data_IF_521749402535
#
_entry.id   IF_521749402535
#
_cell.length_a   1.000
_cell.length_b   1.000
_cell.length_c   1.000
_cell.angle_alpha   90.00
_cell.angle_beta   90.00
_cell.angle_gamma   90.00
#
_symmetry.space_group_name_H-M   'P 1'
#
loop_
_entity.id
_entity.type
_entity.pdbx_description
1 polymer ?
#
# COMPACT_ATOMS: atom_id res chain seq x y z
N UNK A 1 1.93 2.59 -13.65
CA UNK A 1 1.99 1.24 -13.22
C UNK A 1 2.94 0.72 -14.61
N UNK A 2 3.78 0.66 -14.47
CA UNK A 2 5.11 -0.57 -15.69
C UNK A 2 5.69 -1.05 -14.60
N UNK A 3 6.06 -2.55 -16.00
CA UNK A 3 7.29 -3.50 -15.75
C UNK A 3 8.37 -2.68 -15.56
N UNK A 4 8.87 -3.22 -14.34
CA UNK A 4 10.21 -2.45 -14.41
C UNK A 4 11.33 -2.56 -15.45
N UNK A 5 11.76 -3.68 -16.00
CA UNK A 5 12.53 -3.90 -17.01
C UNK A 5 12.18 -3.62 -18.10
N UNK A 6 10.45 -3.75 -18.55
CA UNK A 6 10.62 -3.31 -20.70
C UNK A 6 9.58 -2.01 -20.63
N UNK A 7 9.23 -1.64 -19.50
CA UNK A 7 8.57 -0.51 -18.78
C UNK A 7 7.21 -0.75 -19.56
N UNK A 8 6.44 -1.75 -19.96
CA UNK A 8 5.48 -2.11 -20.44
C UNK A 8 4.31 -1.37 -19.17
N UNK A 9 3.14 -0.58 -20.19
CA UNK A 9 1.83 -0.16 -19.29
C UNK A 9 1.13 -1.19 -18.60
N UNK A 10 1.12 -1.44 -17.59
CA UNK A 10 0.35 -2.38 -16.90
C UNK A 10 -1.47 -1.87 -16.72
N UNK A 11 -1.43 -0.52 -15.77
CA UNK A 11 -2.82 0.27 -16.00
C UNK A 11 -2.44 1.61 -15.35
N UNK A 12 -3.31 2.49 -15.35
CA UNK A 12 -3.31 3.35 -15.00
C UNK A 12 -4.30 4.12 -14.50
N UNK A 13 -4.35 4.60 -12.78
CA UNK A 13 -5.48 4.84 -12.43
C UNK A 13 -5.78 6.29 -11.96
N UNK A 14 -7.07 7.07 -12.30
CA UNK A 14 -6.97 8.42 -12.14
C UNK A 14 -6.76 8.86 -10.28
N UNK A 15 -6.36 9.41 -9.75
CA UNK A 15 -6.31 9.49 -8.14
C UNK A 15 -6.43 11.11 -7.97
N UNK A 16 -6.93 11.79 -6.89
CA UNK A 16 -7.58 13.16 -6.73
C UNK A 16 -5.91 13.69 -5.66
N UNK A 17 -6.35 14.84 -5.36
CA UNK A 17 -5.02 15.40 -4.60
C UNK A 17 -5.87 14.89 -3.04
N UNK A 18 -4.48 14.15 -2.12
CA UNK A 18 -5.19 14.27 -0.93
C UNK A 18 -5.36 12.69 -1.10
N UNK A 19 -6.08 12.11 -2.23
CA UNK A 19 -6.44 10.37 -2.08
C UNK A 19 -5.98 10.03 -1.67
N UNK A 20 -6.09 8.42 -0.85
CA UNK A 20 -4.84 7.67 -0.34
C UNK A 20 -4.61 6.49 -1.65
N UNK A 21 -3.38 5.81 -1.53
CA UNK A 21 -2.53 4.71 -2.10
C UNK A 21 -2.20 3.65 -1.22
N UNK A 22 -3.09 2.64 -1.41
CA UNK A 22 -2.08 1.82 0.02
C UNK A 22 -1.26 0.60 -0.94
N UNK A 23 -0.22 0.05 -0.33
CA UNK A 23 0.37 -0.98 -0.57
C UNK A 23 0.41 -2.14 0.07
N UNK A 24 -0.19 -3.02 0.36
CA UNK A 24 0.12 -3.72 1.44
C UNK A 24 0.16 -5.40 0.96
N UNK A 25 0.75 -6.38 1.88
CA UNK A 25 1.21 -7.79 1.45
C UNK A 25 0.73 -8.52 2.97
N UNK A 26 1.47 -9.89 3.04
CA UNK A 26 1.26 -10.76 4.31
C UNK A 26 2.52 -10.94 4.50
N UNK A 27 3.31 -10.25 5.70
CA UNK A 27 3.95 -10.75 5.92
C UNK A 27 4.73 -12.31 6.19
N UNK A 28 5.77 -12.48 5.70
CA UNK A 28 5.92 -14.13 5.89
C UNK A 28 6.52 -14.61 7.34
N UNK A 29 6.82 -13.68 8.15
CA UNK A 29 7.33 -14.45 9.53
C UNK A 29 6.25 -14.05 10.47
N UNK A 30 5.66 -13.45 10.81
CA UNK A 30 4.61 -13.27 11.72
C UNK A 30 2.94 -13.45 11.10
N UNK A 31 2.61 -13.85 9.36
CA UNK A 31 1.91 -13.76 8.85
C UNK A 31 0.71 -12.84 9.02
N UNK A 32 0.83 -11.94 9.51
CA UNK A 32 -0.09 -10.29 9.62
C UNK A 32 0.22 -9.53 8.12
N UNK A 33 -1.02 -8.80 8.38
CA UNK A 33 -0.72 -7.98 6.73
C UNK A 33 0.02 -6.82 7.25
N UNK A 34 0.94 -6.10 6.35
CA UNK A 34 1.68 -4.61 6.27
C UNK A 34 1.11 -3.92 5.09
N UNK A 35 0.67 -2.78 5.56
CA UNK A 35 0.80 -1.92 4.95
C UNK A 35 1.35 -0.54 4.79
N UNK A 36 1.69 -0.12 4.07
CA UNK A 36 2.27 1.64 3.50
C UNK A 36 0.94 2.26 2.83
N UNK A 37 0.26 3.44 3.45
CA UNK A 37 -0.04 4.06 3.34
C UNK A 37 0.15 5.87 2.52
N UNK A 38 -0.50 5.91 1.56
CA UNK A 38 0.62 7.17 0.55
C UNK A 38 -0.35 8.11 0.27
N UNK A 39 -0.18 9.06 0.25
CA UNK A 39 -1.31 9.98 -0.49
C UNK A 39 -0.66 10.88 -1.67
N UNK A 40 -1.67 11.46 -2.13
CA UNK A 40 -1.02 12.14 -3.08
C UNK A 40 -0.57 13.45 -3.26
N UNK A 41 0.36 13.69 -3.04
CA UNK A 41 1.10 15.38 -2.77
C UNK A 41 0.55 16.59 -4.04
N UNK A 42 1.06 17.91 -3.41
CA UNK A 42 0.14 19.04 -4.29
C UNK A 42 1.51 18.92 -5.63
N UNK A 43 2.39 18.56 -5.16
CA UNK A 43 3.67 18.18 -6.47
C UNK A 43 3.23 16.97 -7.66
N UNK A 44 2.06 16.48 -7.34
CA UNK A 44 1.60 15.14 -7.91
C UNK A 44 2.76 14.15 -7.36
N UNK A 45 3.19 13.86 -6.45
CA UNK A 45 4.49 12.62 -5.60
C UNK A 45 3.73 12.30 -4.63
N UNK A 46 3.59 10.41 -4.97
CA UNK A 46 3.08 9.83 -3.47
C UNK A 46 4.33 10.41 -2.29
N UNK A 47 3.82 10.69 -1.28
CA UNK A 47 4.48 10.81 -0.01
C UNK A 47 3.97 9.11 1.07
N UNK A 48 4.26 8.89 1.31
CA UNK A 48 4.42 7.78 2.46
C UNK A 48 4.06 8.12 3.80
N UNK A 49 3.08 8.44 4.15
CA UNK A 49 2.33 8.96 5.48
C UNK A 49 2.34 8.22 6.69
N UNK A 50 1.59 7.09 6.30
CA UNK A 50 1.54 5.96 7.15
C UNK A 50 1.93 4.27 7.22
N UNK A 51 2.43 3.82 8.24
CA UNK A 51 2.85 2.19 7.86
C UNK A 51 1.57 1.49 9.00
N UNK A 52 1.18 0.37 8.70
CA UNK A 52 0.44 -0.19 9.78
C UNK A 52 1.47 -1.74 9.69
N UNK A 53 1.32 -2.37 10.71
CA UNK A 53 2.22 -3.36 10.84
C UNK A 53 1.59 -4.22 11.92
N UNK A 54 2.00 -5.44 12.51
CA UNK A 54 1.72 -6.29 13.20
C UNK A 54 2.80 -7.16 13.70
N UNK A 55 3.19 -6.66 15.24
CA UNK A 55 4.74 -7.09 15.59
C UNK A 55 4.26 -8.38 17.09
N UNK A 56 4.21 -9.15 17.21
CA UNK A 56 4.24 -10.03 18.34
C UNK A 56 5.47 -10.78 18.72
N UNK A 57 5.54 -11.15 19.87
CA UNK A 57 7.17 -11.11 20.56
C UNK A 57 7.76 -10.44 21.53
N UNK A 58 9.11 -10.50 21.11
CA UNK A 58 10.07 -9.60 21.78
C UNK A 58 9.78 -8.07 21.56
N UNK A 59 9.87 -7.21 22.12
CA UNK A 59 9.98 -5.85 22.12
C UNK A 59 10.21 -5.08 20.65
N UNK A 60 9.08 -4.43 20.61
CA UNK A 60 9.47 -3.23 19.68
C UNK A 60 9.74 -2.60 19.67
N UNK A 61 11.22 -2.17 19.00
CA UNK A 61 12.00 -0.73 18.99
C UNK A 61 11.80 -0.20 17.92
N UNK A 62 10.74 0.46 18.11
CA UNK A 62 10.58 1.81 17.24
C UNK A 62 11.41 3.23 17.34
N UNK A 63 12.46 3.17 16.67
CA UNK A 63 13.27 4.42 16.40
C UNK A 63 12.06 4.84 15.38
N UNK A 64 11.97 5.97 15.87
CA UNK A 64 10.86 6.78 15.10
C UNK A 64 11.70 7.84 14.93
N UNK A 65 11.52 8.45 13.38
CA UNK A 65 12.03 9.81 12.64
C UNK A 65 11.25 10.99 13.32
N UNK A 66 12.07 11.60 13.50
CA UNK A 66 11.57 13.43 13.53
C UNK A 66 10.09 13.74 13.34
N UNK A 67 9.32 13.95 13.93
CA UNK A 67 8.36 14.13 13.09
C UNK A 67 7.03 13.12 13.26
N UNK A 68 7.18 11.78 12.91
CA UNK A 68 6.30 10.52 13.26
C UNK A 68 6.04 10.17 14.50
N UNK A 69 5.07 9.94 14.48
CA UNK A 69 4.17 9.77 15.76
C UNK A 69 3.88 8.16 15.80
N UNK A 70 3.48 7.69 16.80
CA UNK A 70 3.19 5.77 16.88
C UNK A 70 2.04 5.85 17.95
N UNK A 71 1.31 4.52 17.32
CA UNK A 71 0.32 4.71 18.42
C UNK A 71 -0.30 2.76 18.05
N UNK A 72 -0.86 2.31 19.03
CA UNK A 72 -1.70 1.22 18.94
C UNK A 72 -2.68 1.10 18.55
N UNK A 73 -3.36 0.06 18.03
CA UNK A 73 -4.71 -0.13 17.47
C UNK A 73 -5.46 -1.41 18.54
N UNK A 74 -6.74 -0.96 18.77
CA UNK A 74 -7.45 -2.00 19.27
C UNK A 74 -6.88 -3.54 19.66
N UNK A 75 -6.74 -4.18 17.67
CA UNK A 75 -6.48 -5.53 17.63
C UNK A 75 -4.79 -5.63 17.45
N UNK A 76 -3.95 -4.81 18.38
CA UNK A 76 -2.73 -5.22 17.98
C UNK A 76 -2.10 -4.10 17.23
N UNK A 77 -2.49 -3.53 16.20
CA UNK A 77 -1.90 -2.85 15.20
C UNK A 77 -0.83 -2.15 15.16
N UNK A 78 0.51 -1.44 15.08
CA UNK A 78 1.38 -0.90 14.88
C UNK A 78 1.48 0.16 13.72
N UNK A 79 0.80 1.62 14.58
CA UNK A 79 0.64 2.32 13.60
C UNK A 79 1.72 3.59 13.73
N UNK A 80 2.16 3.76 12.44
CA UNK A 80 3.21 5.24 12.29
C UNK A 80 2.46 5.92 11.52
N UNK A 81 2.49 7.13 12.20
CA UNK A 81 1.85 7.95 11.25
C UNK A 81 2.81 9.22 11.26
N UNK A 82 2.99 10.23 10.44
CA UNK A 82 2.80 11.15 10.18
C UNK A 82 4.87 11.21 9.23
N UNK A 83 4.95 10.13 8.72
CA UNK A 83 6.11 10.37 7.64
C UNK A 83 6.96 10.69 7.28
N UNK A 84 5.61 11.65 6.17
CA UNK A 84 5.30 12.31 5.08
C UNK A 84 6.73 12.34 4.54
N UNK A 85 7.26 11.08 3.08
CA UNK A 85 8.70 10.79 2.62
C UNK A 85 7.96 11.13 1.30
N UNK A 86 8.62 11.41 0.02
CA UNK A 86 8.26 11.21 -0.62
C UNK A 86 8.86 10.02 -1.72
N UNK A 87 7.71 9.73 -2.65
CA UNK A 87 8.08 8.41 -3.01
C UNK A 87 7.77 8.61 -5.02
N UNK A 88 8.88 9.64 -5.63
CA UNK A 88 8.75 9.52 -6.95
C UNK A 88 8.51 7.87 -7.80
N UNK A 89 9.08 7.56 -7.43
CA UNK A 89 9.43 6.37 -7.91
C UNK A 89 9.25 5.01 -7.13
N UNK A 90 7.84 3.89 -7.05
CA UNK A 90 7.78 2.99 -5.97
C UNK A 90 8.22 1.61 -6.72
N UNK A 91 8.91 0.30 -6.39
CA UNK A 91 9.16 -0.72 -7.30
C UNK A 91 8.38 -1.24 -5.90
N UNK A 92 7.96 -2.99 -6.55
CA UNK A 92 7.37 -3.76 -5.86
C UNK A 92 7.21 -4.98 -6.75
N UNK A 93 7.35 -6.09 -6.21
CA UNK A 93 6.99 -7.41 -6.38
C UNK A 93 5.44 -7.31 -6.66
N UNK A 94 4.79 -7.77 -8.02
CA UNK A 94 3.36 -8.60 -7.95
C UNK A 94 2.72 -8.95 -6.75
N UNK A 95 3.91 -10.41 -6.59
CA UNK A 95 3.31 -11.55 -5.85
C UNK A 95 4.14 -11.81 -5.28
N UNK A 96 4.43 -13.12 -4.55
CA UNK A 96 5.46 -13.86 -4.22
C UNK A 96 4.56 -14.84 -2.55
N UNK A 97 5.19 -14.99 -1.61
CA UNK A 97 4.61 -15.43 -0.58
C UNK A 97 3.09 -15.00 -0.62
N UNK A 98 2.73 -13.89 -0.54
CA UNK A 98 1.08 -13.54 -0.77
C UNK A 98 0.72 -12.32 -2.14
N UNK A 99 0.02 -12.18 -2.10
CA UNK A 99 -0.42 -11.32 -3.31
C UNK A 99 0.35 -9.99 -2.45
N UNK A 100 0.52 -8.97 -3.77
CA UNK A 100 0.65 -7.56 -3.19
C UNK A 100 -0.76 -7.25 -3.62
N UNK A 101 -1.18 -5.98 -2.85
CA UNK A 101 -2.41 -5.82 -2.98
C UNK A 101 -2.35 -3.61 -2.94
N UNK A 102 -2.83 -3.33 -4.21
CA UNK A 102 -3.41 -1.89 -4.38
C UNK A 102 -4.56 -1.78 -3.97
N UNK A 103 -4.69 -0.58 -3.18
CA UNK A 103 -6.07 0.13 -2.35
C UNK A 103 -5.55 1.85 -2.82
N UNK A 104 -6.90 1.92 -3.38
CA UNK A 104 -7.17 3.30 -3.74
C UNK A 104 -8.48 3.53 -3.08
N UNK A 105 -8.34 4.97 -3.14
CA UNK A 105 -9.26 5.82 -1.83
C UNK A 105 -9.39 6.12 -0.58
N UNK A 106 -10.09 5.53 0.37
CA UNK A 106 -10.06 6.21 1.75
C UNK A 106 -9.44 4.60 2.70
N UNK A 107 -8.24 4.38 2.29
CA UNK A 107 -7.44 3.63 2.86
C UNK A 107 -7.36 3.49 4.38
N UNK A 108 -7.05 4.21 5.12
CA UNK A 108 -6.71 4.28 6.54
C UNK A 108 -8.62 4.09 7.02
N UNK A 109 -9.36 4.99 6.64
CA UNK A 109 -10.60 4.60 7.34
C UNK A 109 -11.05 3.48 7.13
N UNK A 110 -10.79 3.04 5.59
CA UNK A 110 -11.61 1.36 5.76
C UNK A 110 -10.85 0.14 6.13
N UNK A 111 -9.48 0.51 6.66
CA UNK A 111 -8.71 -0.22 7.31
C UNK A 111 -9.19 -1.63 8.21
N UNK A 112 -9.91 -1.18 8.94
CA UNK A 112 -10.83 -2.50 10.00
C UNK A 112 -11.41 -3.24 9.07
N UNK A 113 -12.28 -3.13 7.57
CA UNK A 113 -12.67 -3.67 7.13
C UNK A 113 -12.35 -4.45 5.54
N UNK A 114 -11.17 -3.76 5.46
CA UNK A 114 -10.11 -4.34 4.46
C UNK A 114 -8.85 -5.11 4.75
N UNK A 115 -8.47 -5.01 5.95
CA UNK A 115 -7.20 -5.56 6.48
C UNK A 115 -7.65 -7.35 6.15
N UNK A 116 -8.36 -7.49 6.23
CA UNK A 116 -8.17 -9.52 5.88
C UNK A 116 -7.93 -9.97 4.08
N UNK A 117 -8.70 -8.47 3.48
CA UNK A 117 -7.96 -8.81 2.06
C UNK A 117 -6.93 -8.86 1.73
N UNK A 118 -6.16 -7.85 2.23
CA UNK A 118 -4.84 -7.75 2.08
C UNK A 118 -3.90 -8.62 2.27
N UNK A 119 -3.43 -9.25 0.67
CA UNK A 119 -2.28 -10.27 0.58
C UNK A 119 -2.83 -11.67 0.34
N UNK A 120 -4.18 -11.41 0.10
CA UNK A 120 -4.57 -13.07 0.07
C UNK A 120 -5.37 -13.20 -1.25
N UNK A 121 -4.92 -13.99 -2.07
CA UNK A 121 -4.70 -14.48 -3.34
C UNK A 121 -6.52 -15.14 -3.59
N UNK A 122 -7.42 -13.81 -3.84
CA UNK A 122 -8.64 -14.34 -4.22
C UNK A 122 -9.05 -14.88 -5.70
N UNK A 123 -8.23 -14.44 -6.56
CA UNK A 123 -8.76 -14.89 -7.75
C UNK A 123 -9.50 -13.70 -8.86
N UNK A 124 -9.47 -13.14 -7.77
CA UNK A 124 -10.35 -11.25 -8.49
C UNK A 124 -9.78 -10.48 -8.46
N UNK A 125 -9.60 -9.62 -9.40
CA UNK A 125 -9.06 -8.81 -9.77
C UNK A 125 -8.98 -7.48 -9.04
N UNK A 126 -9.95 -7.06 -8.70
CA UNK A 126 -10.61 -5.88 -8.05
C UNK A 126 -11.95 -5.66 -7.28
N UNK A 127 -12.09 -5.61 -5.84
CA UNK A 127 -12.69 -5.81 -4.63
C UNK A 127 -13.63 -4.29 -4.53
N UNK A 128 -14.59 -3.73 -4.25
CA UNK A 128 -14.93 -2.48 -3.65
C UNK A 128 -15.30 -2.81 -2.17
N UNK A 129 -14.43 -2.54 -1.47
CA UNK A 129 -14.94 -2.53 0.19
C UNK A 129 -15.16 -1.13 0.33
N UNK A 130 -16.32 -0.36 1.32
CA UNK A 130 -16.24 1.14 1.74
C UNK A 130 -15.92 2.06 0.43
N UNK A 131 -15.02 2.92 1.10
CA UNK A 131 -14.76 3.81 0.10
C UNK A 131 -13.07 3.44 -1.16
N UNK A 132 -12.79 2.14 -0.38
CA UNK A 132 -11.57 1.97 -1.15
C UNK A 132 -11.62 1.20 -1.95
N UNK A 133 -10.84 1.31 -3.36
CA UNK A 133 -10.55 -0.07 -4.17
C UNK A 133 -9.89 -1.13 -4.03
N UNK A 134 -9.64 -2.40 -3.93
CA UNK A 134 -8.92 -3.48 -3.26
C UNK A 134 -8.35 -4.27 -4.67
N UNK A 135 -6.94 -3.89 -4.91
CA UNK A 135 -6.94 -4.55 -6.43
C UNK A 135 -5.91 -5.62 -6.19
N UNK A 136 -5.86 -6.51 -6.68
CA UNK A 136 -4.95 -7.92 -6.88
C UNK A 136 -3.78 -7.48 -7.81
N UNK A 137 -2.78 -6.94 -7.32
CA UNK A 137 -1.58 -6.54 -8.25
C UNK A 137 -0.75 -8.09 -9.29
N UNK A 138 -1.16 -9.28 -8.56
CA UNK A 138 -0.93 -10.86 -9.06
C UNK A 138 -1.50 -10.80 -10.64
N UNK A 139 -2.91 -10.56 -10.13
CA UNK A 139 -4.23 -10.46 -11.62
C UNK A 139 -3.97 -9.66 -12.21
N UNK A 140 -3.23 -8.23 -12.02
CA UNK A 140 -3.22 -7.49 -12.99
C UNK A 140 -1.85 -7.52 -13.79
N UNK A 141 -0.75 -7.68 -13.38
CA UNK A 141 0.57 -7.75 -13.89
C UNK A 141 0.99 -8.90 -14.10
N UNK A 142 0.87 -9.92 -13.08
CA UNK A 142 1.62 -11.49 -13.17
C UNK A 142 1.88 -11.42 -12.13
N UNK A 143 2.12 -12.35 -11.51
CA UNK A 143 2.66 -13.06 -9.38
C UNK A 143 4.30 -12.85 -10.09
N UNK A 144 4.99 -13.17 -10.91
CA UNK A 144 6.23 -13.23 -10.59
C UNK A 144 7.30 -11.62 -11.30
N UNK A 145 6.07 -10.86 -11.65
CA UNK A 145 6.13 -9.51 -12.14
C UNK A 145 6.99 -8.80 -11.33
N UNK A 146 7.76 -7.61 -11.51
CA UNK A 146 8.54 -6.66 -11.11
C UNK A 146 8.10 -5.23 -11.42
N UNK A 147 6.80 -4.67 -10.53
CA UNK A 147 6.57 -3.26 -11.09
C UNK A 147 7.09 -1.89 -10.59
N UNK A 148 6.97 -0.67 -11.18
CA UNK A 148 7.51 0.33 -10.67
C UNK A 148 6.02 1.51 -10.64
N UNK A 149 5.69 1.81 -9.57
CA UNK A 149 4.67 2.87 -9.18
C UNK A 149 4.59 4.09 -9.36
N UNK A 150 4.29 5.12 -10.17
CA UNK A 150 4.50 6.36 -9.98
C UNK A 150 2.91 6.99 -10.04
N UNK A 151 3.38 8.32 -9.71
CA UNK A 151 2.34 9.50 -10.00
C UNK A 151 3.09 10.32 -10.89
N UNK A 152 1.88 10.86 -11.67
CA UNK A 152 2.14 12.08 -12.61
C UNK A 152 0.83 12.74 -12.37
N UNK A 153 1.34 14.25 -12.37
CA UNK A 153 -0.18 15.32 -12.54
C UNK A 153 -0.45 15.01 -14.26
N UNK A 154 -2.03 15.03 -14.14
CA UNK A 154 -2.22 15.70 -15.85
C UNK A 154 -2.54 16.34 -15.72
N UNK A 155 -2.66 17.78 -16.66
CA UNK A 155 -3.94 18.71 -16.42
C UNK A 155 -4.60 18.58 -17.60
N UNK A 156 -5.86 18.90 -17.21
CA UNK A 156 -7.03 18.84 -18.55
C UNK A 156 -6.96 19.33 -19.63
#
# INVERSE_FOLDING_TARGET
>A
MRDEHSGELYASYRVQLGEQVGLGFIHSVNLYPLLDVFQVGEDGVLYAETTIYYQFGAGVQTELNPGETFQVGEDGALIVDNIHQPFPELNSSAGGFSDRTLLLGEVSQDYPQIKDLIGVYTGQLETQVGNTRVISLSELCGKDSIITLSCEYRPF
#
